data_IF_365177974751
#
_entry.id   IF_365177974751
#
_cell.length_a   1.000
_cell.length_b   1.000
_cell.length_c   1.000
_cell.angle_alpha   90.00
_cell.angle_beta   90.00
_cell.angle_gamma   90.00
#
_symmetry.space_group_name_H-M   'P 1'
#
loop_
_entity.id
_entity.type
_entity.pdbx_description
1 polymer ?
#
# COMPACT_ATOMS: atom_id res chain seq x y z
N UNK A 1 7.25 1.33 -23.80
CA UNK A 1 6.68 2.54 -23.17
C UNK A 1 6.05 2.20 -21.82
N UNK A 2 6.73 1.37 -21.05
CA UNK A 2 6.24 0.99 -19.73
C UNK A 2 7.30 1.29 -18.67
N UNK A 3 6.90 2.03 -17.66
CA UNK A 3 7.78 2.37 -16.55
C UNK A 3 7.93 1.17 -15.61
N UNK A 4 9.15 0.67 -15.49
CA UNK A 4 9.41 -0.54 -14.74
C UNK A 4 9.77 -0.22 -13.30
N UNK A 5 10.10 1.03 -13.05
CA UNK A 5 10.34 1.50 -11.70
C UNK A 5 9.03 1.47 -10.94
N UNK A 6 7.96 1.82 -11.66
CA UNK A 6 6.60 1.80 -11.14
C UNK A 6 6.28 0.50 -10.47
N UNK A 7 6.70 -0.58 -11.10
CA UNK A 7 6.38 -1.91 -10.62
C UNK A 7 6.94 -2.15 -9.22
N UNK A 8 8.06 -1.52 -8.88
CA UNK A 8 8.55 -1.61 -7.51
C UNK A 8 7.81 -0.64 -6.64
N UNK A 9 7.49 0.52 -7.20
CA UNK A 9 6.81 1.55 -6.44
C UNK A 9 5.52 1.01 -5.85
N UNK A 10 4.66 0.48 -6.73
CA UNK A 10 3.39 -0.07 -6.29
C UNK A 10 3.55 -1.30 -5.44
N UNK A 11 4.63 -2.03 -5.64
CA UNK A 11 4.90 -3.23 -4.86
C UNK A 11 5.46 -2.86 -3.49
N UNK A 12 6.14 -1.73 -3.43
CA UNK A 12 6.77 -1.27 -2.21
C UNK A 12 5.75 -0.57 -1.33
N UNK A 13 4.86 0.19 -1.95
CA UNK A 13 3.81 0.85 -1.21
C UNK A 13 2.65 -0.10 -1.03
N UNK A 14 2.68 -1.25 -1.69
CA UNK A 14 1.67 -2.26 -1.42
C UNK A 14 1.82 -2.74 0.00
N UNK A 15 3.04 -2.60 0.49
CA UNK A 15 3.37 -2.89 1.87
C UNK A 15 3.26 -1.61 2.70
N UNK A 16 3.59 -0.51 2.05
CA UNK A 16 3.54 0.78 2.71
C UNK A 16 2.12 1.21 2.97
N UNK A 17 1.31 1.10 1.93
CA UNK A 17 -0.08 1.52 1.99
C UNK A 17 -0.91 0.49 2.72
N UNK A 18 -0.42 -0.74 2.73
CA UNK A 18 -1.06 -1.79 3.53
C UNK A 18 -1.01 -1.42 5.00
N UNK A 19 -0.02 -0.61 5.36
CA UNK A 19 0.15 -0.16 6.72
C UNK A 19 -0.60 1.15 6.90
N UNK A 20 -1.32 1.51 5.85
CA UNK A 20 -2.11 2.72 5.85
C UNK A 20 -3.58 2.35 5.78
N UNK A 21 -3.84 1.06 5.93
CA UNK A 21 -5.18 0.51 5.79
C UNK A 21 -5.43 -0.57 6.83
N UNK A 22 -4.40 -1.34 7.13
CA UNK A 22 -4.52 -2.41 8.11
C UNK A 22 -4.77 -1.86 9.51
N UNK A 23 -4.00 -0.84 9.98
CA UNK A 23 -4.18 -0.30 11.32
C UNK A 23 -5.47 0.51 11.42
N UNK A 24 -5.95 0.98 10.28
CA UNK A 24 -7.18 1.78 10.25
C UNK A 24 -8.40 0.87 10.34
N UNK A 25 -8.38 -0.24 9.61
CA UNK A 25 -9.48 -1.21 9.66
C UNK A 25 -9.51 -1.89 11.00
N UNK A 26 -8.37 -1.93 11.63
CA UNK A 26 -8.26 -2.43 12.96
C UNK A 26 -8.94 -1.48 13.94
N UNK A 27 -9.34 -0.32 13.43
CA UNK A 27 -10.11 0.64 14.20
C UNK A 27 -11.55 0.66 13.70
N UNK A 28 -11.73 0.37 12.42
CA UNK A 28 -13.04 0.36 11.81
C UNK A 28 -13.79 -0.92 12.16
N UNK A 29 -13.03 -2.00 12.25
CA UNK A 29 -13.56 -3.30 12.56
C UNK A 29 -13.66 -3.50 14.07
N UNK A 30 -12.53 -3.38 14.78
CA UNK A 30 -12.54 -3.57 16.21
C UNK A 30 -11.78 -2.45 16.93
#
# INVERSE_FOLDING_TARGET
KINKQKIKNGAKKALGVASKVAPVVAAFAR
#
